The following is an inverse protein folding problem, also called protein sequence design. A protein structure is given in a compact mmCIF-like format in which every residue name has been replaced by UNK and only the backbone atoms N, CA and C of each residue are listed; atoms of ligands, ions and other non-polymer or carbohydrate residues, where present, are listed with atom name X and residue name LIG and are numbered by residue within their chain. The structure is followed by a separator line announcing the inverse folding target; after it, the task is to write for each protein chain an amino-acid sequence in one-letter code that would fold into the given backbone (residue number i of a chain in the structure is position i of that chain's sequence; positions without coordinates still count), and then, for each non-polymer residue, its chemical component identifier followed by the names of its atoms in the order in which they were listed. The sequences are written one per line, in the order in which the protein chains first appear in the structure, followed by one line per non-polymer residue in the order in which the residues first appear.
data_IF_672191418559
#
_entry.id   IF_672191418559
#
_cell.length_a   1.000
_cell.length_b   1.000
_cell.length_c   1.000
_cell.angle_alpha   90.00
_cell.angle_beta   90.00
_cell.angle_gamma   90.00
#
_symmetry.space_group_name_H-M   'P 1'
#
loop_
_entity.id
_entity.type
_entity.pdbx_description
1 polymer ?
#
# COMPACT_ATOMS: atom_id res chain seq x y z
N UNK A 1 -18.44 8.72 88.03
CA UNK A 1 -18.86 9.66 87.05
C UNK A 1 -17.71 9.41 85.93
N UNK A 2 -16.92 8.87 85.33
CA UNK A 2 -16.14 9.38 84.37
C UNK A 2 -16.55 8.91 82.92
N UNK A 3 -16.35 9.91 81.74
CA UNK A 3 -16.99 9.93 81.11
C UNK A 3 -16.19 9.40 79.83
N UNK A 4 -16.00 8.49 79.26
CA UNK A 4 -15.64 8.02 77.67
C UNK A 4 -15.66 8.80 76.65
N UNK A 5 -14.72 9.86 76.24
CA UNK A 5 -15.35 10.39 74.46
C UNK A 5 -14.75 9.90 73.76
N UNK A 6 -15.08 8.69 72.52
CA UNK A 6 -14.92 8.29 71.54
C UNK A 6 -14.54 9.06 70.27
N UNK A 7 -13.59 8.90 70.13
CA UNK A 7 -12.78 9.70 69.13
C UNK A 7 -13.27 8.75 67.52
N UNK A 8 -13.57 9.35 66.64
CA UNK A 8 -14.84 8.99 65.69
C UNK A 8 -13.37 9.08 64.40
N UNK A 9 -12.02 7.99 64.00
CA UNK A 9 -11.52 8.34 62.81
C UNK A 9 -12.20 8.32 61.39
N UNK A 10 -12.55 9.41 60.56
CA UNK A 10 -12.96 9.26 59.79
C UNK A 10 -11.79 8.94 58.34
N UNK A 11 -11.82 7.42 57.93
CA UNK A 11 -11.13 7.13 57.07
C UNK A 11 -11.68 7.75 56.05
N UNK A 12 -11.11 8.79 54.39
CA UNK A 12 -10.62 9.14 53.70
C UNK A 12 -10.50 7.71 52.72
N UNK A 13 -12.28 7.19 52.01
CA UNK A 13 -11.60 6.17 51.10
C UNK A 13 -11.20 7.25 49.88
N UNK A 14 -9.62 7.34 49.29
CA UNK A 14 -9.40 8.02 47.94
C UNK A 14 -10.08 7.09 47.02
N UNK A 15 -11.31 6.75 45.89
CA UNK A 15 -11.74 6.45 44.94
C UNK A 15 -10.69 6.88 43.81
N UNK A 16 -9.74 6.03 43.72
CA UNK A 16 -9.26 5.74 41.96
C UNK A 16 -9.96 5.41 40.97
N UNK A 17 -10.62 5.87 40.75
CA UNK A 17 -11.41 5.42 38.96
C UNK A 17 -9.89 5.35 38.02
N UNK A 18 -9.50 4.51 37.54
CA UNK A 18 -8.76 3.79 36.62
C UNK A 18 -10.13 4.70 34.67
N UNK A 19 -9.29 5.50 34.29
CA UNK A 19 -9.88 5.77 33.00
C UNK A 19 -9.71 4.82 32.14
N UNK A 20 -10.56 4.51 31.45
CA UNK A 20 -10.54 3.46 30.28
C UNK A 20 -9.37 3.82 29.76
N UNK A 21 -8.16 3.33 29.66
CA UNK A 21 -7.57 3.29 28.32
C UNK A 21 -7.63 2.60 26.99
N UNK A 22 -8.11 4.47 26.20
CA UNK A 22 -8.81 3.77 24.83
C UNK A 22 -7.26 3.60 24.53
N UNK A 23 -7.21 2.48 24.32
CA UNK A 23 -6.43 1.97 22.69
C UNK A 23 -7.19 2.43 22.00
N UNK A 24 -6.38 3.45 21.04
CA UNK A 24 -6.57 3.97 19.96
C UNK A 24 -7.32 3.00 18.91
N UNK A 25 -8.15 2.78 19.15
CA UNK A 25 -8.93 2.18 17.85
C UNK A 25 -8.47 1.71 16.19
N UNK A 26 -7.15 1.21 15.87
CA UNK A 26 -6.62 1.59 14.87
C UNK A 26 -8.14 2.16 13.85
N UNK A 27 -7.54 3.16 13.59
CA UNK A 27 -8.76 3.71 12.82
C UNK A 27 -9.03 2.73 11.37
N UNK A 28 -10.22 1.96 11.44
CA UNK A 28 -10.70 1.17 10.55
C UNK A 28 -11.15 2.22 9.42
N UNK A 29 -9.78 1.63 8.34
CA UNK A 29 -9.64 2.50 6.90
C UNK A 29 -11.44 2.01 6.51
N UNK A 30 -11.81 2.72 5.39
CA UNK A 30 -13.21 2.60 4.82
C UNK A 30 -13.15 1.97 3.37
N UNK A 31 -13.24 1.14 3.55
CA UNK A 31 -13.34 0.72 1.39
C UNK A 31 -14.68 1.47 1.23
N UNK A 32 -14.24 2.61 0.56
CA UNK A 32 -14.63 3.65 -0.32
C UNK A 32 -13.76 3.70 -1.73
N UNK A 33 -14.30 4.44 -2.12
CA UNK A 33 -13.42 5.00 -4.04
C UNK A 33 -13.79 6.57 -3.72
N UNK A 34 -12.94 7.05 -3.91
CA UNK A 34 -13.31 9.18 -4.53
C UNK A 34 -12.60 9.24 -5.69
N UNK A 35 -12.97 9.24 -6.77
CA UNK A 35 -12.47 10.03 -7.71
C UNK A 35 -12.44 10.85 -7.91
N UNK A 36 -10.46 11.17 -7.77
CA UNK A 36 -9.99 12.37 -6.73
C UNK A 36 -9.25 12.21 -8.69
N UNK A 37 -9.40 13.80 -9.35
CA UNK A 37 -8.90 14.61 -10.28
C UNK A 37 -8.09 15.86 -9.88
N UNK A 38 -7.22 15.75 -11.30
CA UNK A 38 -6.42 17.15 -11.29
C UNK A 38 -4.70 17.15 -11.23
N UNK A 39 -4.06 17.49 -10.36
CA UNK A 39 -2.90 18.05 -9.97
C UNK A 39 -2.19 17.23 -8.71
N UNK A 40 -3.37 16.52 -8.25
CA UNK A 40 -3.20 16.03 -7.14
C UNK A 40 -2.81 16.79 -5.86
N UNK A 41 -3.14 18.28 -5.61
CA UNK A 41 -3.29 18.69 -4.82
C UNK A 41 -4.16 18.95 -3.66
N UNK A 42 -5.18 18.76 -4.08
CA UNK A 42 -6.37 18.47 -3.09
C UNK A 42 -6.67 17.07 -2.59
N UNK A 43 -5.87 15.99 -3.16
CA UNK A 43 -5.90 14.33 -2.56
C UNK A 43 -5.31 14.32 -1.68
N UNK A 44 -6.04 13.44 -0.60
CA UNK A 44 -5.42 12.74 0.69
C UNK A 44 -4.05 13.52 0.75
N UNK A 45 -3.94 13.49 2.13
CA UNK A 45 -2.15 13.94 2.90
C UNK A 45 -1.77 12.73 3.26
N UNK A 46 -0.60 12.62 3.63
CA UNK A 46 0.08 10.93 4.21
C UNK A 46 -0.47 10.94 5.41
N UNK A 47 -0.75 12.15 6.04
CA UNK A 47 -1.77 11.79 7.65
C UNK A 47 -3.21 10.98 7.38
N UNK A 48 -3.80 11.16 6.03
CA UNK A 48 -4.89 10.56 6.15
C UNK A 48 -5.04 9.11 5.69
N UNK A 49 -3.54 8.73 5.03
CA UNK A 49 -3.50 7.58 5.03
C UNK A 49 -3.60 6.53 5.99
N UNK A 50 -3.76 4.94 5.46
CA UNK A 50 -4.32 4.08 6.84
C UNK A 50 -2.17 3.60 7.02
N UNK A 51 -2.59 3.30 8.31
CA UNK A 51 -1.29 2.22 9.21
C UNK A 51 -0.81 1.16 8.11
N UNK A 52 0.77 1.01 7.67
CA UNK A 52 0.75 -0.35 6.72
C UNK A 52 -0.12 -1.81 7.03
N UNK A 53 -0.01 -1.90 8.44
CA UNK A 53 -0.71 -2.81 8.96
C UNK A 53 -2.31 -3.21 8.86
N UNK A 54 -3.10 -1.96 8.58
CA UNK A 54 -4.57 -1.35 8.65
C UNK A 54 -4.60 -2.09 6.78
N UNK A 55 -3.71 -1.31 6.31
CA UNK A 55 -3.81 -1.70 4.65
C UNK A 55 -3.64 -3.10 4.49
N UNK A 56 -2.85 -3.49 5.20
CA UNK A 56 -2.40 -4.65 4.73
C UNK A 56 -3.58 -5.95 5.24
N UNK A 57 -4.16 -5.78 6.32
CA UNK A 57 -5.48 -6.80 6.83
C UNK A 57 -6.67 -7.05 5.76
N UNK A 58 -6.67 -5.49 5.27
CA UNK A 58 -7.58 -4.91 4.62
C UNK A 58 -7.78 -5.61 3.28
N UNK A 59 -6.44 -6.04 2.75
CA UNK A 59 -6.34 -6.57 1.32
C UNK A 59 -5.63 -7.79 1.27
N UNK A 60 -5.41 -8.36 2.75
CA UNK A 60 -5.28 -9.83 2.99
C UNK A 60 -6.62 -10.69 2.26
N UNK A 61 -7.69 -10.52 2.45
CA UNK A 61 -8.29 -11.71 1.87
C UNK A 61 -8.48 -11.56 0.10
N UNK A 62 -8.26 -10.34 -0.61
CA UNK A 62 -8.06 -10.34 -1.70
C UNK A 62 -6.93 -11.37 -2.18
N UNK A 63 -5.46 -10.49 -1.19
CA UNK A 63 -4.09 -11.23 -1.65
C UNK A 63 -3.87 -13.14 -1.46
N UNK A 64 -5.07 -13.44 -0.77
CA UNK A 64 -5.50 -14.73 -1.02
C UNK A 64 -6.27 -15.68 -1.76
N UNK A 65 -7.25 -14.94 -2.33
CA UNK A 65 -7.64 -15.12 -3.47
C UNK A 65 -7.63 -14.92 -5.26
N UNK A 66 -6.78 -13.99 -5.18
CA UNK A 66 -6.79 -12.87 -6.30
C UNK A 66 -6.11 -14.02 -7.56
N UNK A 67 -4.69 -14.70 -7.36
CA UNK A 67 -4.93 -15.76 -8.38
C UNK A 67 -5.58 -16.40 -9.47
N UNK A 68 -6.37 -17.03 -8.01
CA UNK A 68 -7.80 -18.16 -8.29
C UNK A 68 -9.16 -17.19 -9.09
N UNK A 69 -9.21 -16.17 -8.74
CA UNK A 69 -9.63 -15.29 -8.92
C UNK A 69 -10.17 -14.68 -10.87
N UNK A 70 -8.36 -14.33 -10.69
CA UNK A 70 -8.08 -13.83 -12.51
C UNK A 70 -7.73 -15.19 -13.22
N UNK A 71 -7.80 -16.66 -12.61
CA UNK A 71 -7.15 -17.53 -13.61
C UNK A 71 -5.79 -17.78 -13.89
N UNK A 72 -5.13 -17.34 -13.11
CA UNK A 72 -3.85 -17.02 -12.90
C UNK A 72 -2.99 -18.41 -12.54
N UNK A 73 -3.26 -19.28 -11.73
CA UNK A 73 -3.32 -20.20 -11.05
C UNK A 73 -3.66 -20.27 -9.66
N UNK A 74 -2.80 -21.07 -8.68
CA UNK A 74 -3.30 -21.78 -7.36
C UNK A 74 -3.27 -20.20 -6.76
N UNK A 75 -3.82 -19.70 -5.81
CA UNK A 75 -4.31 -19.16 -4.35
C UNK A 75 -2.81 -18.97 -3.97
N UNK A 76 -2.28 -17.55 -3.74
CA UNK A 76 -0.97 -17.95 -2.31
C UNK A 76 -1.15 -18.46 -1.06
N UNK A 77 -0.34 -18.54 -0.86
CA UNK A 77 -0.41 -19.99 0.61
C UNK A 77 -0.02 -18.77 1.59
N UNK A 78 -0.19 -19.04 2.62
CA UNK A 78 0.17 -17.99 4.30
C UNK A 78 1.85 -17.78 4.08
N UNK A 79 2.73 -18.90 3.15
CA UNK A 79 4.06 -18.86 3.55
C UNK A 79 4.12 -17.39 2.01
N UNK A 80 3.79 -17.82 1.04
CA UNK A 80 3.69 -16.67 -0.07
C UNK A 80 3.18 -15.67 0.39
N UNK A 81 1.84 -15.31 1.04
CA UNK A 81 1.62 -14.08 1.68
C UNK A 81 2.28 -13.59 2.64
N UNK A 82 3.39 -14.29 3.54
CA UNK A 82 3.95 -13.67 4.44
C UNK A 82 5.32 -13.54 3.88
N UNK A 83 6.20 -13.86 2.98
CA UNK A 83 7.07 -13.84 2.23
C UNK A 83 6.59 -12.08 1.26
N UNK A 84 5.70 -11.61 0.90
CA UNK A 84 5.59 -10.44 0.27
C UNK A 84 5.36 -9.65 1.45
N UNK A 85 4.61 -9.35 2.28
CA UNK A 85 5.00 -8.77 3.91
C UNK A 85 6.61 -8.50 4.40
N UNK A 86 7.46 -9.78 4.36
CA UNK A 86 9.00 -9.66 4.62
C UNK A 86 9.33 -8.69 3.50
N UNK A 87 9.12 -9.22 2.21
CA UNK A 87 10.12 -8.06 1.31
C UNK A 87 9.51 -6.50 1.07
N UNK A 88 8.51 -6.66 1.52
CA UNK A 88 7.74 -5.04 1.46
C UNK A 88 8.50 -4.42 2.70
N UNK A 89 8.83 -4.92 3.82
CA UNK A 89 9.49 -4.52 4.84
C UNK A 89 10.98 -4.52 4.40
N UNK A 90 11.57 -5.40 3.91
CA UNK A 90 13.31 -5.36 3.54
C UNK A 90 13.01 -3.95 2.73
N UNK A 91 12.85 -4.82 1.41
CA UNK A 91 12.80 -3.50 0.51
C UNK A 91 12.46 -2.16 0.73
N UNK A 92 11.54 -1.75 1.30
CA UNK A 92 11.12 -0.79 2.32
C UNK A 92 12.41 -0.21 2.57
N UNK A 93 12.90 -0.53 3.89
CA UNK A 93 14.53 -0.54 4.61
C UNK A 93 15.48 0.03 3.64
N UNK A 94 15.41 -0.73 2.72
CA UNK A 94 16.66 -0.50 1.85
C UNK A 94 16.65 0.70 1.01
N UNK A 95 15.46 0.83 0.68
CA UNK A 95 14.86 1.81 -0.48
C UNK A 95 14.54 2.99 0.05
N UNK A 96 14.27 3.64 1.15
CA UNK A 96 13.68 4.78 1.69
C UNK A 96 12.24 4.78 1.29
N UNK A 97 11.35 3.78 0.41
CA UNK A 97 10.03 3.81 -0.16
C UNK A 97 9.04 3.53 1.17
N UNK A 98 8.02 4.18 1.32
CA UNK A 98 7.11 4.08 2.32
C UNK A 98 6.40 2.28 2.22
N UNK A 99 6.31 1.49 3.39
CA UNK A 99 5.47 0.36 2.84
C UNK A 99 4.13 0.32 2.26
N UNK A 100 3.60 1.31 2.89
CA UNK A 100 2.09 1.16 2.47
C UNK A 100 1.97 1.70 0.79
N UNK A 101 2.79 2.59 0.60
CA UNK A 101 3.01 3.14 -1.11
C UNK A 101 3.46 1.52 -1.78
N UNK A 102 4.35 0.47 -1.11
CA UNK A 102 4.77 0.05 -2.10
C UNK A 102 3.44 -1.13 -2.03
N UNK A 103 3.08 -1.60 -0.98
CA UNK A 103 2.06 -2.19 -0.57
C UNK A 103 0.55 -1.90 -1.65
N UNK A 104 0.49 -0.66 -1.90
CA UNK A 104 -0.64 -0.05 -2.68
C UNK A 104 -0.16 0.10 -4.33
N UNK A 105 0.60 -0.14 -4.64
CA UNK A 105 1.43 -0.42 -6.16
C UNK A 105 1.33 -2.43 -6.80
N UNK A 106 1.95 -3.01 -5.65
CA UNK A 106 1.69 -4.26 -5.44
C UNK A 106 -0.27 -4.76 -6.05
N UNK A 107 -0.69 -4.21 -5.12
CA UNK A 107 -2.27 -4.00 -5.04
C UNK A 107 -3.17 -3.41 -6.57
N UNK A 108 -1.91 -2.35 -6.84
CA UNK A 108 -2.38 -2.11 -8.17
C UNK A 108 -2.19 -2.81 -9.28
N UNK A 109 -1.11 -3.83 -9.68
CA UNK A 109 -0.19 -4.19 -10.18
C UNK A 109 -1.05 -5.57 -10.43
N UNK A 110 -1.40 -6.63 -9.31
CA UNK A 110 -1.42 -7.80 -9.25
C UNK A 110 -2.50 -8.18 -8.62
N UNK A 111 -3.02 -7.54 -7.60
CA UNK A 111 -3.45 -7.57 -6.31
C UNK A 111 -3.18 -8.41 -5.17
N UNK A 112 -1.89 -8.72 -5.33
CA UNK A 112 -0.72 -9.55 -4.33
C UNK A 112 -0.85 -10.82 -4.85
N UNK A 113 -0.97 -11.17 -6.11
CA UNK A 113 -1.07 -12.74 -6.82
C UNK A 113 0.27 -12.72 -7.33
N UNK A 114 1.40 -13.90 -6.67
CA UNK A 114 2.85 -14.36 -7.21
C UNK A 114 2.80 -14.45 -8.44
N UNK A 115 1.42 -15.09 -8.72
CA UNK A 115 1.41 -16.27 -10.12
C UNK A 115 1.10 -14.78 -11.57
N UNK A 116 1.09 -13.38 -11.68
CA UNK A 116 0.37 -12.86 -12.38
C UNK A 116 1.26 -12.80 -13.12
N UNK A 117 0.70 -13.24 -14.42
CA UNK A 117 1.18 -13.02 -15.98
C UNK A 117 2.13 -12.33 -16.18
N UNK A 118 2.93 -11.91 -17.15
CA UNK A 118 3.97 -11.09 -17.65
C UNK A 118 3.04 -10.70 -18.65
N UNK A 119 2.59 -8.85 -18.65
CA UNK A 119 2.45 -8.56 -19.48
C UNK A 119 3.94 -7.95 -20.76
N UNK A 120 3.22 -7.85 -21.69
CA UNK A 120 3.85 -7.48 -23.10
C UNK A 120 4.10 -6.98 -23.93
N UNK A 121 4.37 -5.35 -24.40
CA UNK A 121 3.49 -4.52 -25.33
C UNK A 121 4.51 -4.03 -25.93
N UNK A 122 5.88 -4.37 -26.05
CA UNK A 122 7.42 -3.93 -26.70
C UNK A 122 7.91 -3.79 -25.03
N UNK A 123 7.08 -4.27 -24.04
CA UNK A 123 8.78 -4.31 -22.53
C UNK A 123 8.16 -5.21 -21.69
N UNK A 124 8.89 -6.25 -21.69
CA UNK A 124 8.35 -6.84 -20.52
C UNK A 124 8.34 -6.50 -18.86
N UNK A 125 7.20 -6.88 -18.77
CA UNK A 125 6.81 -6.66 -17.44
C UNK A 125 5.96 -7.63 -15.95
N UNK A 126 7.02 -8.53 -15.73
CA UNK A 126 6.71 -9.21 -14.70
C UNK A 126 6.07 -9.12 -12.99
N UNK A 127 5.86 -9.96 -12.43
CA UNK A 127 5.93 -10.37 -11.28
C UNK A 127 5.14 -9.46 -10.84
N UNK A 128 4.76 -9.22 -9.25
CA UNK A 128 4.32 -8.92 -8.48
C UNK A 128 3.58 -7.24 -8.73
N UNK A 129 4.63 -6.74 -9.40
CA UNK A 129 4.71 -4.95 -9.60
C UNK A 129 4.70 -4.87 -10.94
N UNK A 130 4.76 -5.66 -11.57
CA UNK A 130 4.86 -5.95 -13.15
C UNK A 130 5.88 -4.53 -13.91
N UNK A 131 7.00 -5.43 -13.35
CA UNK A 131 8.52 -4.09 -13.45
C UNK A 131 9.17 -3.88 -14.48
N UNK A 132 9.30 -3.13 -15.10
CA UNK A 132 10.19 -3.02 -16.43
C UNK A 132 11.18 -3.59 -16.45
N UNK A 133 11.33 -4.95 -17.25
CA UNK A 133 12.03 -5.90 -17.73
C UNK A 133 12.67 -6.46 -16.49
N UNK A 134 11.87 -6.37 -15.57
CA UNK A 134 12.21 -7.24 -13.73
C UNK A 134 12.54 -8.90 -14.22
N UNK A 135 13.80 -9.12 -13.39
CA UNK A 135 13.65 -10.41 -13.51
C UNK A 135 12.90 -11.45 -12.74
N UNK A 136 12.15 -11.20 -11.37
CA UNK A 136 11.48 -11.74 -10.68
C UNK A 136 10.28 -12.28 -11.30
N UNK A 137 9.98 -13.19 -11.41
CA UNK A 137 8.67 -13.85 -12.20
C UNK A 137 8.24 -15.42 -10.75
N UNK A 138 6.63 -15.27 -10.91
CA UNK A 138 6.35 -17.08 -10.66
C UNK A 138 5.30 -17.28 -11.39
N UNK A 139 4.70 -16.76 -12.62
CA UNK A 139 3.80 -16.62 -13.73
C UNK A 139 3.92 -18.29 -14.23
N UNK A 140 3.22 -19.16 -13.68
CA UNK A 140 3.16 -20.68 -14.31
C UNK A 140 3.75 -21.90 -12.98
N UNK A 141 4.50 -20.96 -12.03
CA UNK A 141 4.81 -21.49 -10.88
C UNK A 141 4.37 -21.47 -9.37
N UNK A 142 4.22 -23.14 -8.97
CA UNK A 142 3.63 -22.73 -7.78
C UNK A 142 4.45 -24.51 -6.78
N UNK A 143 4.96 -24.49 -5.52
CA UNK A 143 4.89 -22.75 -5.02
C UNK A 143 6.04 -21.91 -5.50
N UNK A 144 5.49 -20.49 -5.33
CA UNK A 144 6.71 -19.60 -5.44
C UNK A 144 7.57 -19.19 -4.71
N UNK A 145 8.93 -19.52 -4.68
CA UNK A 145 10.07 -19.22 -3.67
C UNK A 145 9.54 -17.38 -2.70
N UNK A 146 10.61 -17.48 -1.84
CA UNK A 146 10.62 -16.15 -0.71
C UNK A 146 10.94 -15.72 -1.79
N UNK A 147 12.13 -16.14 -2.35
CA UNK A 147 13.34 -15.65 -2.61
C UNK A 147 12.75 -14.81 -3.92
N UNK A 148 11.92 -15.53 -5.12
CA UNK A 148 11.54 -14.72 -6.03
C UNK A 148 10.45 -13.67 -5.49
N UNK A 149 9.37 -14.07 -4.54
CA UNK A 149 8.95 -12.98 -3.97
C UNK A 149 9.97 -11.39 -4.01
N UNK A 150 10.64 -11.58 -3.11
CA UNK A 150 11.69 -10.51 -2.97
C UNK A 150 12.26 -10.16 -3.87
N UNK A 151 12.70 -10.75 -4.70
CA UNK A 151 13.05 -10.37 -6.56
C UNK A 151 12.08 -9.00 -7.45
N UNK A 152 11.08 -9.86 -7.08
CA UNK A 152 9.54 -9.22 -7.61
C UNK A 152 9.47 -8.06 -7.18
N UNK A 153 9.26 -7.69 -5.62
CA UNK A 153 9.09 -6.68 -4.75
C UNK A 153 10.54 -5.28 -4.93
N UNK A 154 11.68 -6.01 -5.10
CA UNK A 154 12.99 -5.37 -5.47
C UNK A 154 13.02 -4.81 -6.72
N UNK A 155 12.61 -5.28 -7.91
CA UNK A 155 12.50 -5.01 -9.11
C UNK A 155 11.53 -3.50 -9.51
N UNK A 156 10.43 -3.87 -8.34
CA UNK A 156 9.49 -2.94 -8.78
C UNK A 156 9.69 -1.62 -7.87
N UNK A 157 10.37 -1.76 -6.89
CA UNK A 157 10.88 -0.64 -5.89
C UNK A 157 12.22 0.03 -6.37
N UNK A 158 12.81 -0.73 -6.38
CA UNK A 158 14.48 -0.07 -6.76
C UNK A 158 15.34 0.17 -8.11
N UNK A 159 13.96 -0.49 -8.98
CA UNK A 159 14.22 -0.72 -9.84
C UNK A 159 15.20 -1.63 -10.90
N UNK A 160 15.26 -1.89 -11.68
CA UNK A 160 16.17 -2.86 -12.98
C UNK A 160 17.30 -1.54 -13.58
N UNK A 161 18.03 -2.35 -14.24
CA UNK A 161 18.42 -1.94 -15.81
C UNK A 161 18.18 -1.06 -16.58
N UNK A 162 16.60 -1.39 -16.61
CA UNK A 162 16.24 -1.11 -18.03
C UNK A 162 15.39 0.09 -17.66
N UNK A 163 14.85 0.10 -16.33
CA UNK A 163 14.19 1.45 -16.08
C UNK A 163 14.04 1.63 -14.71
N UNK A 164 13.31 2.70 -14.63
CA UNK A 164 12.84 3.14 -12.68
C UNK A 164 12.19 1.99 -12.29
N UNK A 165 12.21 2.08 -11.14
CA UNK A 165 11.52 1.74 -9.75
C UNK A 165 10.71 2.47 -8.78
N UNK A 166 10.02 2.21 -8.17
CA UNK A 166 9.45 3.41 -7.13
C UNK A 166 10.20 4.64 -6.15
N UNK A 167 11.33 4.24 -6.23
CA UNK A 167 12.48 5.03 -5.08
C UNK A 167 12.57 5.92 -6.68
N UNK A 168 13.45 5.77 -7.91
CA UNK A 168 13.28 6.90 -8.68
C UNK A 168 12.28 7.45 -9.35
N UNK A 169 11.03 6.90 -9.32
CA UNK A 169 9.90 7.67 -10.02
C UNK A 169 9.63 8.63 -8.56
N UNK A 170 9.42 8.21 -7.48
CA UNK A 170 9.15 9.42 -5.84
C UNK A 170 10.47 10.23 -6.06
N UNK A 171 11.77 10.08 -6.33
CA UNK A 171 12.58 11.46 -6.26
C UNK A 171 12.19 11.85 -7.42
N UNK A 172 12.06 11.61 -8.51
CA UNK A 172 11.61 12.67 -9.58
C UNK A 172 10.59 13.33 -9.25
N UNK A 173 9.42 13.19 -8.27
CA UNK A 173 8.22 13.88 -8.82
C UNK A 173 8.59 14.78 -7.22
N UNK A 174 9.43 14.01 -6.53
CA UNK A 174 9.79 15.16 -4.85
C UNK A 174 10.43 16.28 -5.52
N UNK A 175 11.55 16.17 -6.49
CA UNK A 175 12.46 16.95 -7.21
C UNK A 175 11.48 18.22 -7.77
N UNK A 176 10.49 17.36 -8.68
CA UNK A 176 9.36 18.34 -9.69
C UNK A 176 8.31 19.48 -8.96
N UNK A 177 7.77 18.65 -7.27
CA UNK A 177 6.63 18.95 -6.84
C UNK A 177 6.43 19.16 -5.31
N UNK A 178 8.21 19.11 -4.87
CA UNK A 178 7.98 18.86 -3.66
C UNK A 178 7.61 17.88 -2.75
N UNK A 179 8.36 17.74 -1.56
CA UNK A 179 8.34 16.48 -0.56
C UNK A 179 6.70 16.40 -0.04
N UNK A 180 5.95 15.77 -0.18
CA UNK A 180 4.54 15.80 0.05
C UNK A 180 3.62 14.89 -0.27
N UNK A 181 2.56 14.71 0.12
CA UNK A 181 1.78 13.52 -0.87
C UNK A 181 1.79 13.40 -1.91
N UNK A 182 1.16 14.58 -2.59
CA UNK A 182 1.25 14.85 -3.92
C UNK A 182 2.64 13.56 -4.94
N UNK A 183 3.57 14.03 -4.40
CA UNK A 183 4.77 13.21 -4.91
C UNK A 183 4.30 11.81 -4.64
N UNK A 184 4.10 11.63 -4.06
CA UNK A 184 3.77 9.73 -4.31
C UNK A 184 2.72 9.72 -5.13
N UNK A 185 1.42 10.58 -5.55
CA UNK A 185 0.68 10.42 -6.44
C UNK A 185 1.04 10.15 -7.97
N UNK A 186 2.03 11.66 -8.04
CA UNK A 186 2.55 11.67 -9.18
C UNK A 186 3.87 10.53 -9.63
N UNK A 187 4.46 9.92 -8.50
CA UNK A 187 5.48 8.78 -8.81
C UNK A 187 4.84 7.27 -9.75
N UNK A 188 3.66 7.01 -8.84
CA UNK A 188 2.77 6.39 -9.12
C UNK A 188 2.16 6.38 -10.84
N UNK A 189 1.57 7.81 -11.03
CA UNK A 189 1.62 7.74 -12.94
C UNK A 189 2.47 7.34 -13.44
N UNK A 190 3.95 8.47 -12.88
CA UNK A 190 5.14 8.49 -13.39
C UNK A 190 5.44 6.52 -13.49
N UNK A 191 5.64 5.37 -12.44
CA UNK A 191 5.75 4.34 -12.80
C UNK A 191 4.81 3.80 -13.64
N UNK A 192 3.76 3.98 -13.48
CA UNK A 192 2.81 2.97 -14.93
C UNK A 192 2.78 3.50 -16.41
N UNK A 193 3.22 4.72 -16.43
CA UNK A 193 3.37 5.52 -17.49
C UNK A 193 4.61 6.01 -18.03
N UNK A 194 5.87 5.68 -17.50
CA UNK A 194 6.55 6.40 -18.22
C UNK A 194 6.89 7.71 -17.50
N UNK A 195 6.37 8.51 -17.63
CA UNK A 195 6.13 10.03 -17.36
C UNK A 195 5.22 10.52 -16.80
N UNK A 196 4.74 11.65 -16.79
CA UNK A 196 3.62 12.50 -15.75
C UNK A 196 3.15 14.01 -16.01
N UNK A 197 2.00 13.96 -16.45
CA UNK A 197 1.40 15.43 -16.20
C UNK A 197 1.58 15.99 -14.84
N UNK A 198 2.22 16.98 -14.54
CA UNK A 198 1.76 17.24 -13.78
C UNK A 198 0.96 18.82 -13.14
N UNK A 199 0.49 18.55 -13.85
CA UNK A 199 -1.11 19.53 -13.99
C UNK A 199 -2.48 18.93 -13.74
N UNK A 200 -2.11 17.58 -14.00
CA UNK A 200 -3.29 16.75 -14.33
C UNK A 200 -2.84 15.15 -14.39
N UNK A 201 -2.84 14.56 -12.71
CA UNK A 201 -2.53 13.13 -12.28
C UNK A 201 -3.42 11.99 -13.24
N UNK A 202 -4.76 12.69 -13.60
CA UNK A 202 -5.38 11.50 -14.30
C UNK A 202 -4.77 11.08 -15.87
N UNK A 203 -4.36 12.04 -16.38
CA UNK A 203 -4.13 11.77 -17.85
C UNK A 203 -3.15 10.68 -17.74
N UNK A 204 -3.62 9.60 -18.66
CA UNK A 204 -3.18 8.52 -18.72
C UNK A 204 -1.47 8.41 -19.78
N UNK A 205 -1.60 9.00 -20.28
CA UNK A 205 -0.35 9.30 -21.43
C UNK A 205 -0.03 8.15 -22.23
N UNK A 206 -1.87 7.37 -22.57
CA UNK A 206 -1.73 5.94 -23.29
C UNK A 206 -1.39 4.96 -22.14
N UNK A 207 -1.17 5.07 -21.07
CA UNK A 207 -1.54 3.83 -20.12
C UNK A 207 -2.93 3.71 -19.54
N UNK A 208 -2.98 2.95 -18.59
CA UNK A 208 -4.12 2.75 -17.52
C UNK A 208 -4.75 4.39 -17.11
N UNK A 209 -5.90 4.86 -17.26
CA UNK A 209 -6.68 5.74 -16.71
C UNK A 209 -6.63 5.80 -15.21
N UNK A 210 -7.09 6.56 -14.61
CA UNK A 210 -6.69 6.60 -13.23
C UNK A 210 -6.07 5.83 -12.02
N UNK A 211 -5.34 5.25 -12.92
CA UNK A 211 -3.55 4.27 -11.61
C UNK A 211 -3.49 5.58 -10.84
N UNK A 212 -3.10 6.62 -10.82
CA UNK A 212 -2.97 7.77 -9.71
C UNK A 212 -4.42 7.42 -8.28
N UNK A 213 -5.31 7.98 -9.27
CA UNK A 213 -6.30 8.17 -8.19
C UNK A 213 -6.81 6.84 -7.71
N UNK A 214 -6.46 5.64 -8.27
CA UNK A 214 -6.74 4.53 -7.77
C UNK A 214 -5.93 4.01 -6.54
N UNK A 215 -4.50 4.15 -7.01
CA UNK A 215 -3.28 4.48 -6.08
C UNK A 215 -3.82 5.16 -4.32
N UNK A 216 -4.70 6.21 -5.17
CA UNK A 216 -4.58 7.54 -3.76
C UNK A 216 -5.48 6.55 -2.62
N UNK A 217 -6.68 6.32 -3.50
CA UNK A 217 -7.73 5.60 -2.91
C UNK A 217 -7.36 3.94 -1.94
N UNK A 218 -6.26 3.36 -2.62
CA UNK A 218 -5.51 2.50 -1.78
C UNK A 218 -5.53 2.44 -0.50
N UNK A 219 -4.31 3.51 -0.73
CA UNK A 219 -3.74 4.13 0.71
C UNK A 219 -4.89 5.08 1.72
N UNK A 220 -5.85 4.70 1.18
CA UNK A 220 -7.35 5.41 2.56
C UNK A 220 -7.82 4.27 2.78
N UNK A 221 -7.94 2.53 1.73
CA UNK A 221 -8.11 1.62 2.32
C UNK A 221 -8.92 1.32 1.58
N UNK A 222 -9.10 1.44 0.36
CA UNK A 222 -10.11 1.28 -0.78
C UNK A 222 -9.70 -0.06 -1.03
N UNK A 223 -10.77 -1.59 -1.37
CA UNK A 223 -10.37 -2.59 -2.01
C UNK A 223 -11.62 -3.30 -2.92
N UNK A 224 -12.69 -2.89 -2.62
CA UNK A 224 -13.59 -3.45 -3.34
C UNK A 224 -14.87 -2.57 -3.55
N UNK A 225 -15.09 -1.86 -3.40
CA UNK A 225 -15.99 -0.71 -3.79
C UNK A 225 -15.71 -0.22 -4.74
N UNK A 226 -17.25 -0.39 -5.19
CA UNK A 226 -17.24 -0.09 -7.00
C UNK A 226 -16.53 1.67 -7.05
N UNK A 227 -15.45 0.89 -8.73
CA UNK A 227 -14.77 2.45 -8.65
C UNK A 227 -15.25 3.44 -9.37
N UNK A 228 -15.00 4.61 -9.06
CA UNK A 228 -16.05 5.68 -9.64
C UNK A 228 -15.14 6.39 -10.45
N UNK A 229 -14.17 5.73 -11.33
CA UNK A 229 -13.33 5.85 -12.32
C UNK A 229 -14.37 6.24 -13.42
N UNK A 230 -13.74 7.81 -14.03
CA UNK A 230 -14.56 8.13 -15.10
C UNK A 230 -13.70 8.54 -16.36
N UNK A 231 -12.25 8.15 -16.52
CA UNK A 231 -11.37 8.67 -16.99
C UNK A 231 -11.29 8.28 -18.55
#
# INVERSE_FOLDING_TARGET
MFSHIPVFAVALAALSAALPTQTLDRRAVADRYVFYQGSGANWPSQGAWGSFDSLWNTNLPLMQKSCGWNGWGADNSGAEINSIKNAINQVSQATGVDRSFILSIIMQESKGCVRVPTTNNGVRNPGLMQSHNGSGSCAGVTPCSGSAIAQMVRDGVAGTSFGDGLRQSLAKAKRAIGNNSRAYYAAARMYNSGSVDYNNLDNGLGSTPCYATDVANRLTGWTLAASQCRA
#
